data_IF_165181100592
#
_entry.id   IF_165181100592
#
_cell.length_a   1.000
_cell.length_b   1.000
_cell.length_c   1.000
_cell.angle_alpha   90.00
_cell.angle_beta   90.00
_cell.angle_gamma   90.00
#
_symmetry.space_group_name_H-M   'P 1'
#
loop_
_entity.id
_entity.type
_entity.pdbx_description
1 polymer ?
#
# COMPACT_ATOMS: atom_id res chain seq x y z
N UNK A 1 18.21 -11.54 3.27
CA UNK A 1 16.88 -10.92 3.80
C UNK A 1 16.71 -9.58 3.02
N UNK A 2 15.74 -9.46 2.35
CA UNK A 2 15.66 -7.71 1.52
C UNK A 2 14.19 -7.64 2.53
N UNK A 3 14.55 -6.24 2.96
CA UNK A 3 13.18 -5.82 3.68
C UNK A 3 13.19 -4.35 2.86
N UNK A 4 12.24 -3.44 2.87
CA UNK A 4 11.92 -2.05 2.36
C UNK A 4 11.46 -0.92 3.39
N UNK A 5 11.82 -0.41 3.72
CA UNK A 5 11.62 1.18 4.36
C UNK A 5 11.28 2.12 3.73
N UNK A 6 10.24 2.78 4.26
CA UNK A 6 9.58 4.12 3.71
C UNK A 6 9.24 4.64 4.78
N UNK A 7 10.09 6.43 4.63
CA UNK A 7 9.54 7.51 5.37
C UNK A 7 9.69 8.86 4.19
N UNK A 8 9.48 9.68 5.31
CA UNK A 8 9.27 11.11 4.47
C UNK A 8 10.57 11.79 4.77
N UNK A 9 10.83 12.52 3.46
CA UNK A 9 11.78 13.42 3.49
C UNK A 9 11.98 14.61 3.23
N UNK A 10 13.02 15.30 3.51
CA UNK A 10 12.37 17.01 3.32
C UNK A 10 13.84 17.90 2.03
N UNK A 11 13.06 17.22 1.20
CA UNK A 11 13.98 17.42 0.33
C UNK A 11 14.36 19.32 -0.30
N UNK A 12 15.37 20.16 -0.76
CA UNK A 12 14.77 21.60 -0.94
C UNK A 12 14.19 21.76 -2.32
N UNK A 13 13.78 23.13 -2.53
CA UNK A 13 13.36 23.89 -3.83
C UNK A 13 13.91 22.94 -5.02
N UNK A 14 15.11 23.01 -5.08
CA UNK A 14 15.83 22.34 -6.75
C UNK A 14 15.54 20.94 -6.45
N UNK A 15 15.71 20.12 -5.42
CA UNK A 15 15.65 19.20 -5.30
C UNK A 15 13.84 18.36 -5.63
N UNK A 16 12.90 19.03 -5.03
CA UNK A 16 11.75 19.50 -5.16
C UNK A 16 11.72 19.52 -6.73
N UNK A 17 12.19 20.75 -7.96
CA UNK A 17 12.48 20.30 -9.25
C UNK A 17 12.89 19.48 -10.22
N UNK A 18 13.74 19.07 -9.42
CA UNK A 18 14.51 17.54 -9.73
C UNK A 18 13.33 16.60 -9.90
N UNK A 19 12.99 16.00 -8.86
CA UNK A 19 12.18 15.10 -8.47
C UNK A 19 10.40 15.29 -9.35
N UNK A 20 9.88 16.52 -9.26
CA UNK A 20 8.60 16.46 -10.22
C UNK A 20 9.23 16.61 -11.97
N UNK A 21 10.00 17.04 -12.18
CA UNK A 21 11.07 17.22 -13.57
C UNK A 21 11.18 14.88 -13.85
N UNK A 22 11.74 14.57 -12.94
CA UNK A 22 11.79 12.80 -13.44
C UNK A 22 10.79 12.21 -13.44
N UNK A 23 9.58 12.97 -12.54
CA UNK A 23 8.04 12.20 -12.16
C UNK A 23 7.11 12.38 -13.33
N UNK A 24 7.44 13.52 -13.96
CA UNK A 24 7.27 13.84 -15.17
C UNK A 24 7.48 13.50 -16.57
N UNK A 25 8.35 13.20 -16.48
CA UNK A 25 9.27 12.54 -17.80
C UNK A 25 8.68 10.84 -17.64
N UNK A 26 8.93 10.16 -16.56
CA UNK A 26 8.36 8.88 -16.03
C UNK A 26 6.80 9.11 -16.31
N UNK A 27 6.13 9.94 -16.16
CA UNK A 27 5.25 9.57 -16.50
C UNK A 27 4.68 9.42 -18.10
N UNK A 28 5.13 10.92 -18.71
CA UNK A 28 5.33 10.90 -20.02
C UNK A 28 5.26 9.21 -20.98
N UNK A 29 6.61 9.05 -20.64
CA UNK A 29 7.37 7.77 -21.06
C UNK A 29 6.44 6.36 -21.14
N UNK A 30 5.93 6.17 -19.43
CA UNK A 30 4.90 4.98 -19.45
C UNK A 30 3.92 5.57 -20.60
N UNK A 31 3.10 6.56 -20.35
CA UNK A 31 2.09 6.81 -21.59
C UNK A 31 2.64 5.96 -22.99
N UNK A 32 3.67 7.32 -23.44
CA UNK A 32 4.12 6.77 -24.73
C UNK A 32 4.18 5.50 -25.43
N UNK A 33 5.27 4.56 -23.90
CA UNK A 33 5.03 2.99 -24.85
C UNK A 33 3.67 2.66 -24.48
N UNK A 34 2.80 3.05 -23.82
CA UNK A 34 1.24 2.14 -24.02
C UNK A 34 0.42 2.79 -25.21
N UNK A 35 0.67 4.05 -25.76
CA UNK A 35 0.43 4.70 -26.72
C UNK A 35 0.99 4.06 -28.21
N UNK A 36 2.52 4.01 -28.24
CA UNK A 36 2.77 3.55 -29.39
C UNK A 36 2.50 2.13 -29.21
N UNK A 37 2.50 1.17 -28.86
CA UNK A 37 2.40 -0.29 -28.51
C UNK A 37 0.83 -0.34 -28.84
N UNK A 38 0.01 0.24 -28.62
CA UNK A 38 -1.33 0.10 -28.80
C UNK A 38 -1.47 0.41 -31.03
N UNK A 39 -0.72 1.47 -30.89
CA UNK A 39 -1.22 1.79 -32.45
C UNK A 39 -0.04 0.92 -33.16
N UNK A 40 0.93 0.09 -32.77
CA UNK A 40 1.98 -1.13 -32.94
C UNK A 40 0.55 -2.35 -33.38
N UNK A 41 -0.09 -2.22 -32.30
CA UNK A 41 -1.21 -3.49 -32.30
C UNK A 41 -2.19 -3.31 -33.62
N UNK A 42 -2.70 -2.42 -33.76
CA UNK A 42 -3.90 -1.38 -34.66
C UNK A 42 -3.65 -1.87 -35.75
N UNK A 43 -1.75 -1.29 -35.89
CA UNK A 43 -1.12 -1.99 -37.87
C UNK A 43 -0.85 -3.36 -37.77
N UNK A 44 -1.41 -4.11 -37.06
CA UNK A 44 -1.12 -5.68 -36.97
C UNK A 44 0.58 -6.06 -36.96
N UNK A 45 1.29 -5.15 -36.67
CA UNK A 45 2.76 -5.08 -36.17
C UNK A 45 3.12 -5.89 -34.63
N UNK A 46 4.12 -6.39 -34.66
CA UNK A 46 4.23 -7.05 -33.34
C UNK A 46 4.69 -6.13 -32.40
N UNK A 47 4.32 -6.23 -30.65
CA UNK A 47 4.03 -5.75 -29.90
C UNK A 47 5.76 -5.05 -29.26
N UNK A 48 6.08 -4.63 -28.75
CA UNK A 48 7.43 -4.10 -28.36
C UNK A 48 7.84 -4.65 -26.90
N UNK A 49 9.12 -4.81 -26.40
CA UNK A 49 8.94 -5.04 -25.20
C UNK A 49 9.69 -3.88 -24.79
N UNK A 50 10.00 -3.70 -23.04
CA UNK A 50 10.56 -2.74 -22.90
C UNK A 50 12.10 -2.54 -23.27
N UNK A 51 12.51 -3.30 -23.30
CA UNK A 51 13.94 -3.44 -24.00
C UNK A 51 14.17 -3.16 -25.60
N UNK A 52 13.41 -3.29 -26.43
CA UNK A 52 13.00 -3.34 -27.85
C UNK A 52 12.44 -1.94 -27.89
N UNK A 53 11.84 -1.35 -26.94
CA UNK A 53 11.44 0.26 -27.03
C UNK A 53 12.06 1.33 -26.63
N UNK A 54 13.14 0.98 -25.80
CA UNK A 54 14.59 1.79 -25.37
C UNK A 54 15.55 1.67 -26.47
N UNK A 55 15.78 0.73 -26.85
CA UNK A 55 16.51 0.92 -28.42
C UNK A 55 16.28 1.82 -29.18
N UNK A 56 14.44 1.58 -29.29
CA UNK A 56 13.54 2.39 -30.56
C UNK A 56 13.90 3.39 -30.36
N UNK A 57 13.39 4.27 -28.89
CA UNK A 57 13.37 5.36 -28.67
C UNK A 57 14.70 6.17 -28.67
N UNK A 58 15.93 5.34 -28.53
CA UNK A 58 16.85 6.06 -28.51
C UNK A 58 17.60 6.14 -29.66
N UNK A 59 17.61 5.45 -30.17
CA UNK A 59 18.90 5.05 -31.76
C UNK A 59 17.88 5.57 -32.90
N UNK A 60 16.56 5.36 -32.70
CA UNK A 60 15.51 5.87 -33.93
C UNK A 60 14.29 7.03 -33.72
N UNK A 61 13.79 6.99 -32.66
CA UNK A 61 12.94 8.42 -32.07
C UNK A 61 13.26 9.80 -31.99
N UNK A 62 14.74 9.19 -30.89
CA UNK A 62 14.89 10.76 -30.15
C UNK A 62 15.66 11.27 -31.37
N UNK A 63 16.75 10.68 -32.23
CA UNK A 63 17.46 11.11 -33.03
C UNK A 63 16.77 12.63 -34.10
N UNK A 64 15.20 11.84 -34.65
CA UNK A 64 14.11 12.02 -35.56
C UNK A 64 13.35 13.55 -35.14
N UNK A 65 13.59 13.38 -33.75
CA UNK A 65 12.49 14.36 -32.92
C UNK A 65 13.38 14.81 -31.90
N UNK A 66 14.17 15.94 -32.42
CA UNK A 66 14.93 16.67 -31.09
C UNK A 66 14.07 17.99 -29.97
N UNK A 67 12.81 17.85 -30.24
CA UNK A 67 11.77 18.47 -29.46
C UNK A 67 11.50 17.55 -28.25
N UNK A 68 12.00 16.03 -27.80
CA UNK A 68 11.67 15.22 -27.11
C UNK A 68 13.11 14.82 -25.90
N UNK A 69 14.25 15.56 -27.10
CA UNK A 69 15.49 15.40 -25.88
C UNK A 69 14.99 15.29 -24.55
N UNK A 70 14.96 16.36 -23.96
CA UNK A 70 14.70 16.76 -22.54
C UNK A 70 14.36 15.48 -21.64
N UNK A 71 13.77 14.88 -22.44
CA UNK A 71 14.07 12.75 -21.62
C UNK A 71 15.27 12.45 -21.21
N UNK A 72 16.44 13.02 -21.74
CA UNK A 72 17.70 12.62 -21.44
C UNK A 72 18.10 13.09 -20.22
N UNK A 73 17.40 14.74 -19.88
CA UNK A 73 17.77 15.11 -18.80
C UNK A 73 17.44 14.33 -17.54
N UNK A 74 16.62 13.16 -17.19
CA UNK A 74 16.58 13.01 -16.07
C UNK A 74 17.39 11.38 -16.20
N UNK A 75 17.28 10.69 -15.09
CA UNK A 75 18.09 9.18 -14.84
C UNK A 75 17.70 8.41 -15.91
N UNK A 76 18.42 8.19 -16.78
CA UNK A 76 18.10 6.90 -17.72
C UNK A 76 17.25 5.54 -16.69
N UNK A 77 17.76 5.42 -15.72
CA UNK A 77 17.30 4.04 -14.47
C UNK A 77 15.73 4.11 -14.80
N UNK A 78 15.51 5.70 -14.25
CA UNK A 78 13.87 6.38 -14.02
C UNK A 78 13.18 5.61 -14.95
N UNK A 79 13.77 6.26 -15.76
CA UNK A 79 13.26 6.17 -17.89
C UNK A 79 12.92 4.79 -17.78
N UNK A 80 13.86 4.22 -17.76
CA UNK A 80 14.14 2.11 -18.34
C UNK A 80 13.10 1.85 -17.40
N UNK A 81 13.34 2.25 -15.79
CA UNK A 81 12.14 1.63 -14.90
C UNK A 81 10.77 2.01 -15.11
N UNK A 82 10.33 3.36 -16.11
CA UNK A 82 9.20 3.61 -16.52
C UNK A 82 8.27 2.93 -17.37
N UNK A 83 9.46 2.19 -18.26
CA UNK A 83 8.93 1.28 -19.72
C UNK A 83 8.73 0.16 -18.76
N UNK A 84 9.52 -0.69 -17.98
CA UNK A 84 9.70 -1.58 -17.46
C UNK A 84 7.88 -2.26 -16.66
N UNK A 85 7.54 -0.53 -15.75
CA UNK A 85 6.30 -0.58 -15.15
C UNK A 85 5.17 -0.53 -15.93
N UNK A 86 5.21 -0.05 -17.47
CA UNK A 86 4.39 -0.37 -18.64
C UNK A 86 4.31 -1.36 -19.55
N UNK A 87 5.41 -1.80 -19.53
CA UNK A 87 5.27 -4.11 -20.38
C UNK A 87 4.92 -5.11 -19.14
N UNK A 88 5.12 -4.91 -18.13
CA UNK A 88 4.69 -5.32 -16.54
C UNK A 88 2.94 -5.22 -16.39
N UNK A 89 2.64 -4.21 -17.15
CA UNK A 89 1.05 -3.49 -16.93
C UNK A 89 0.60 -4.28 -18.27
N UNK A 90 0.87 -4.69 -19.53
CA UNK A 90 0.38 -5.42 -20.25
C UNK A 90 0.89 -6.81 -19.83
N UNK A 91 1.92 -7.15 -19.23
CA UNK A 91 2.08 -8.88 -19.12
C UNK A 91 0.92 -9.03 -18.53
N UNK A 92 0.81 -7.94 -17.74
CA UNK A 92 -0.90 -8.89 -16.57
C UNK A 92 -2.10 -8.99 -17.20
N UNK A 93 -2.17 -7.45 -18.34
CA UNK A 93 -3.50 -7.66 -18.97
C UNK A 93 -3.16 -8.73 -19.47
N UNK A 94 -2.35 -8.92 -20.69
CA UNK A 94 -2.61 -10.58 -21.57
C UNK A 94 -2.84 -11.86 -20.72
N UNK A 95 -1.97 -12.08 -19.31
CA UNK A 95 -2.25 -13.24 -18.45
C UNK A 95 -3.94 -13.07 -17.76
N UNK A 96 -4.59 -12.19 -18.21
CA UNK A 96 -6.05 -12.06 -17.63
C UNK A 96 -5.84 -11.57 -16.09
N UNK A 97 -4.96 -11.17 -15.64
CA UNK A 97 -5.11 -10.79 -14.76
C UNK A 97 -5.14 -9.23 -13.66
N UNK A 98 -4.96 -8.28 -15.22
CA UNK A 98 -5.78 -6.96 -15.07
C UNK A 98 -6.63 -6.30 -16.33
N UNK A 99 -6.97 -5.41 -16.36
CA UNK A 99 -7.51 -4.60 -17.56
C UNK A 99 -6.90 -4.01 -17.86
N UNK A 100 -7.17 -3.84 -19.38
CA UNK A 100 -5.96 -2.73 -20.30
C UNK A 100 -5.39 -1.88 -19.81
N UNK A 101 -4.16 -1.58 -19.77
CA UNK A 101 -3.43 -0.52 -19.24
C UNK A 101 -3.78 0.94 -19.20
N UNK A 102 -4.09 1.68 -18.52
CA UNK A 102 -4.60 3.06 -18.62
C UNK A 102 -3.73 4.36 -18.38
N UNK A 103 -3.87 5.18 -19.19
CA UNK A 103 -2.92 6.20 -19.28
C UNK A 103 -2.68 6.64 -17.63
N UNK A 104 -1.38 7.28 -17.21
CA UNK A 104 -1.36 8.16 -16.18
C UNK A 104 -1.70 9.24 -16.16
N UNK A 105 -2.74 9.69 -15.35
CA UNK A 105 -2.59 11.36 -15.39
C UNK A 105 -1.73 12.14 -14.04
N UNK A 106 -1.40 13.30 -14.56
CA UNK A 106 -0.61 14.23 -13.41
C UNK A 106 -1.64 14.25 -12.40
N UNK A 107 -1.35 13.85 -10.92
CA UNK A 107 -2.13 14.13 -9.45
C UNK A 107 -2.96 13.02 -9.35
N UNK A 108 -2.85 12.35 -10.10
CA UNK A 108 -4.08 11.12 -10.02
C UNK A 108 -3.73 9.55 -9.78
N UNK A 109 -2.45 9.97 -10.46
CA UNK A 109 -1.30 8.16 -10.95
C UNK A 109 -0.34 8.58 -9.65
N UNK A 110 0.16 7.15 -8.99
CA UNK A 110 0.92 7.63 -8.44
C UNK A 110 2.48 7.01 -9.38
N UNK A 111 3.53 8.02 -9.43
CA UNK A 111 4.31 8.02 -10.41
C UNK A 111 5.36 8.18 -9.52
N UNK A 112 6.05 7.51 -9.53
CA UNK A 112 7.50 7.68 -9.10
C UNK A 112 8.54 7.55 -9.54
N UNK A 113 9.76 8.11 -8.86
CA UNK A 113 11.53 8.60 -9.39
C UNK A 113 11.99 7.13 -8.68
N UNK A 114 12.76 6.14 -9.75
CA UNK A 114 13.20 5.15 -9.26
C UNK A 114 14.97 5.40 -9.51
N UNK A 115 15.87 4.94 -8.33
CA UNK A 115 16.79 5.19 -8.45
C UNK A 115 17.80 3.36 -7.79
N UNK A 116 18.73 3.49 -8.44
CA UNK A 116 19.55 2.33 -8.28
C UNK A 116 20.67 2.40 -7.90
N UNK A 117 21.14 1.94 -6.96
CA UNK A 117 23.34 1.89 -6.38
C UNK A 117 23.94 1.50 -7.88
N UNK A 118 24.65 2.94 -8.40
CA UNK A 118 25.44 2.29 -9.39
C UNK A 118 26.99 2.80 -8.93
N UNK A 119 27.36 3.66 -8.03
CA UNK A 119 28.32 3.99 -7.87
C UNK A 119 28.57 3.14 -6.38
N UNK A 120 29.35 3.59 -5.70
CA UNK A 120 30.18 2.62 -4.18
C UNK A 120 29.45 4.15 -3.14
N UNK A 121 29.65 5.12 -3.23
CA UNK A 121 28.81 6.57 -2.91
C UNK A 121 27.27 6.49 -3.33
N UNK A 122 26.68 5.62 -3.83
CA UNK A 122 25.68 5.82 -4.05
C UNK A 122 24.47 5.35 -2.96
N UNK A 123 23.37 5.81 -2.79
CA UNK A 123 22.48 5.02 -1.72
C UNK A 123 22.81 5.12 -0.31
N UNK A 124 24.38 5.92 -0.14
CA UNK A 124 25.02 6.41 1.18
C UNK A 124 23.48 6.65 2.32
N UNK A 125 23.46 6.21 3.64
CA UNK A 125 22.18 6.25 4.37
C UNK A 125 23.13 6.48 6.02
N UNK A 126 22.79 8.23 6.34
CA UNK A 126 23.15 8.28 7.58
C UNK A 126 21.46 8.05 8.75
N UNK A 127 22.35 8.72 9.88
CA UNK A 127 20.98 8.60 10.90
C UNK A 127 19.62 9.56 10.40
N UNK A 128 20.19 10.93 9.99
CA UNK A 128 19.27 11.69 9.52
C UNK A 128 19.54 12.15 8.14
N UNK A 129 20.28 11.65 6.70
CA UNK A 129 19.88 12.11 5.67
C UNK A 129 20.13 10.74 4.70
N UNK A 130 19.98 10.77 3.35
CA UNK A 130 20.44 9.69 2.33
C UNK A 130 21.08 10.72 1.62
N UNK A 131 21.76 9.97 1.08
CA UNK A 131 21.92 10.11 -0.78
C UNK A 131 21.51 9.81 -1.55
N UNK A 132 21.06 10.19 -2.66
CA UNK A 132 19.84 9.56 -3.84
C UNK A 132 20.34 10.13 -5.53
N UNK A 133 20.96 9.24 -5.81
CA UNK A 133 21.57 9.56 -7.07
C UNK A 133 20.58 10.22 -7.92
N UNK A 134 21.25 11.31 -8.75
CA UNK A 134 20.81 12.66 -9.04
C UNK A 134 20.23 14.08 -8.11
N UNK A 135 19.81 13.47 -6.46
CA UNK A 135 19.62 14.45 -6.04
C UNK A 135 20.79 14.70 -4.63
N UNK A 136 21.00 13.95 -4.74
CA UNK A 136 22.21 14.16 -3.61
C UNK A 136 21.84 14.00 -2.40
N UNK A 137 22.25 14.59 -1.36
CA UNK A 137 22.09 14.64 0.27
C UNK A 137 20.64 14.75 0.37
N UNK A 138 19.80 14.43 0.61
CA UNK A 138 18.24 14.94 1.41
C UNK A 138 18.10 14.52 2.92
N UNK A 139 17.84 14.94 3.23
CA UNK A 139 16.94 14.91 4.87
C UNK A 139 16.00 14.30 5.14
N UNK A 140 16.25 13.26 6.28
CA UNK A 140 14.98 12.06 6.79
C UNK A 140 14.30 12.64 7.37
N UNK A 141 12.89 12.82 7.93
CA UNK A 141 11.99 13.31 8.87
C UNK A 141 11.94 12.52 10.10
N UNK A 142 12.32 11.41 9.76
CA UNK A 142 12.12 10.20 10.77
C UNK A 142 13.68 9.83 10.55
N UNK A 143 14.60 10.16 11.94
CA UNK A 143 15.93 9.75 12.44
C UNK A 143 15.95 8.62 12.63
N UNK A 144 17.24 7.65 11.75
CA UNK A 144 17.38 6.45 12.26
C UNK A 144 16.34 5.35 12.14
N UNK A 145 15.01 5.63 11.47
CA UNK A 145 14.39 4.55 10.86
C UNK A 145 14.98 3.88 9.52
N UNK A 146 15.81 4.36 8.79
CA UNK A 146 16.67 3.57 8.01
C UNK A 146 17.52 3.12 8.83
N UNK A 147 18.06 2.08 8.73
CA UNK A 147 19.26 1.51 8.78
C UNK A 147 20.65 2.03 8.17
N UNK A 148 21.90 2.08 8.87
CA UNK A 148 22.45 3.65 8.53
C UNK A 148 23.77 2.24 7.83
N UNK A 149 24.52 3.07 6.56
CA UNK A 149 25.33 2.27 6.01
C UNK A 149 26.68 1.80 6.77
N UNK A 150 26.89 2.76 7.69
CA UNK A 150 28.17 2.12 8.76
C UNK A 150 27.65 0.97 9.62
N UNK A 151 26.36 1.00 9.43
CA UNK A 151 26.15 -0.91 10.44
C UNK A 151 25.96 -2.00 8.92
N UNK A 152 26.73 -1.59 8.41
CA UNK A 152 27.06 -2.81 7.21
C UNK A 152 25.43 -2.81 6.49
N UNK A 153 24.67 -1.94 6.77
CA UNK A 153 23.43 -2.50 5.82
C UNK A 153 23.38 -1.57 4.27
N UNK A 154 23.08 -2.26 3.31
CA UNK A 154 23.40 -2.04 1.72
C UNK A 154 21.73 -1.92 1.52
N UNK A 155 21.58 -0.41 0.91
CA UNK A 155 20.61 0.02 -0.11
C UNK A 155 20.75 -0.66 -1.31
N UNK A 156 19.87 -1.34 -2.21
CA UNK A 156 20.34 -2.01 -3.37
C UNK A 156 19.71 -1.12 -4.21
N UNK A 157 18.53 -0.46 -3.95
CA UNK A 157 17.56 0.30 -5.26
C UNK A 157 16.37 0.97 -4.23
N UNK A 158 15.82 2.43 -4.59
CA UNK A 158 14.87 2.71 -3.84
C UNK A 158 14.13 3.96 -5.16
N UNK A 159 12.49 4.38 -4.57
CA UNK A 159 11.96 5.04 -4.97
C UNK A 159 11.49 6.54 -4.52
N UNK A 160 11.39 7.17 -5.31
CA UNK A 160 11.57 9.06 -4.07
C UNK A 160 9.39 9.24 -5.27
N UNK A 161 9.08 9.53 -3.63
CA UNK A 161 7.51 9.52 -4.33
C UNK A 161 7.06 10.94 -3.99
N UNK A 162 5.72 11.59 -4.39
CA UNK A 162 5.06 12.24 -3.91
C UNK A 162 3.83 12.12 -3.41
N UNK A 163 2.89 12.56 -2.21
CA UNK A 163 1.62 11.87 -1.95
C UNK A 163 0.98 13.39 -1.18
N UNK A 164 0.14 14.18 -1.67
CA UNK A 164 -0.59 14.91 -0.85
C UNK A 164 0.35 15.81 -0.31
N UNK A 165 1.39 16.33 -1.49
CA UNK A 165 2.16 17.14 -1.13
C UNK A 165 3.65 17.07 -0.27
N UNK A 166 3.82 15.94 0.19
CA UNK A 166 4.97 15.08 1.16
C UNK A 166 5.53 14.66 -0.08
N UNK A 167 6.90 14.34 0.51
CA UNK A 167 7.77 13.29 -0.37
C UNK A 167 8.09 12.42 0.24
N UNK A 168 8.65 11.13 -0.14
CA UNK A 168 9.05 9.87 0.60
C UNK A 168 9.53 9.10 -0.15
N UNK A 169 10.70 8.63 0.25
CA UNK A 169 11.79 7.78 -0.15
C UNK A 169 11.34 6.18 0.53
N UNK A 170 11.51 5.46 -0.50
CA UNK A 170 11.25 4.33 -0.21
C UNK A 170 12.76 3.38 -0.52
N UNK A 171 13.12 2.48 0.23
CA UNK A 171 14.51 2.17 -0.03
C UNK A 171 13.98 0.34 0.12
N UNK A 172 14.95 -0.16 -0.85
CA UNK A 172 15.26 -1.38 -0.64
C UNK A 172 16.20 -2.11 -0.13
N UNK A 173 16.65 -2.52 0.79
CA UNK A 173 17.67 -3.09 1.85
C UNK A 173 17.94 -4.32 1.82
N UNK A 174 19.13 -4.86 1.47
CA UNK A 174 19.69 -6.35 1.98
C UNK A 174 19.95 -6.27 3.18
N UNK A 175 19.36 -7.27 4.10
CA UNK A 175 20.13 -7.14 5.11
C UNK A 175 20.14 -8.61 5.61
N UNK A 176 21.34 -8.88 6.38
CA UNK A 176 22.31 -9.89 6.93
C UNK A 176 21.55 -10.65 7.54
N UNK A 177 21.35 -11.82 7.29
CA UNK A 177 20.61 -12.86 7.88
C UNK A 177 20.85 -12.75 9.71
N UNK A 178 20.13 -12.31 10.19
CA UNK A 178 20.17 -12.60 11.67
C UNK A 178 19.84 -13.94 12.14
N UNK A 179 19.79 -14.38 13.61
CA UNK A 179 19.14 -15.44 14.17
C UNK A 179 17.97 -15.20 14.08
N UNK A 180 17.00 -16.07 14.17
CA UNK A 180 15.45 -15.87 14.46
C UNK A 180 15.52 -16.19 15.71
N UNK A 181 14.52 -15.09 16.59
CA UNK A 181 14.52 -15.47 18.14
C UNK A 181 13.82 -16.67 18.13
N UNK A 182 14.28 -17.77 19.68
CA UNK A 182 13.74 -18.20 19.84
C UNK A 182 11.89 -18.00 19.80
N UNK A 183 11.43 -19.08 19.85
CA UNK A 183 9.30 -19.06 19.30
C UNK A 183 9.21 -19.47 20.59
N UNK A 184 8.03 -19.30 21.40
CA UNK A 184 7.57 -20.12 22.83
C UNK A 184 6.50 -20.78 22.14
N UNK A 185 6.38 -22.11 22.82
CA UNK A 185 5.43 -23.56 22.28
C UNK A 185 4.12 -22.86 22.74
N UNK A 186 3.19 -21.81 22.13
CA UNK A 186 1.73 -21.85 21.94
C UNK A 186 2.11 -20.67 20.89
N UNK A 187 0.40 -21.46 20.43
CA UNK A 187 -0.48 -20.61 19.50
C UNK A 187 -1.42 -19.62 19.70
N UNK A 188 -1.47 -18.60 18.18
CA UNK A 188 -2.48 -17.81 18.48
C UNK A 188 -3.85 -17.67 17.24
N UNK A 189 -4.91 -17.93 17.88
CA UNK A 189 -5.82 -17.22 16.65
C UNK A 189 -6.54 -15.99 17.14
N UNK A 190 -6.62 -15.56 15.56
CA UNK A 190 -7.33 -14.27 15.87
C UNK A 190 -8.57 -13.86 14.83
N UNK A 191 -9.81 -13.81 15.60
CA UNK A 191 -11.06 -13.49 14.64
C UNK A 191 -10.62 -11.74 14.92
N UNK A 192 -11.39 -11.77 13.23
CA UNK A 192 -11.17 -9.89 12.23
C UNK A 192 -12.34 -9.66 12.42
N UNK A 193 -12.71 -8.58 13.09
CA UNK A 193 -14.21 -7.97 13.02
C UNK A 193 -14.34 -6.76 12.44
N UNK A 194 -15.70 -6.14 12.25
CA UNK A 194 -16.11 -5.10 11.82
C UNK A 194 -16.20 -4.11 13.53
N UNK A 195 -16.98 -4.72 14.49
CA UNK A 195 -17.04 -4.11 16.28
C UNK A 195 -15.74 -3.66 16.67
N UNK A 196 -14.96 -4.75 16.79
CA UNK A 196 -13.69 -4.71 17.16
C UNK A 196 -12.99 -5.00 16.06
N UNK A 197 -11.35 -4.58 16.16
CA UNK A 197 -10.27 -4.98 14.93
C UNK A 197 -10.11 -6.14 14.71
N UNK A 198 -9.77 -6.95 15.88
CA UNK A 198 -9.77 -8.16 15.93
C UNK A 198 -9.53 -8.75 17.51
N UNK A 199 -10.17 -9.59 17.55
CA UNK A 199 -9.86 -10.91 18.88
C UNK A 199 -8.69 -11.96 18.99
N UNK A 200 -8.27 -11.79 20.31
CA UNK A 200 -7.45 -12.77 20.32
C UNK A 200 -7.27 -13.93 21.05
N UNK A 201 -6.90 -15.13 20.79
CA UNK A 201 -6.88 -16.77 21.80
C UNK A 201 -6.28 -15.94 22.99
N UNK A 202 -5.48 -15.36 23.21
CA UNK A 202 -5.13 -15.33 24.73
C UNK A 202 -5.68 -14.11 25.64
N UNK A 203 -7.24 -13.85 24.82
CA UNK A 203 -7.93 -12.58 25.93
C UNK A 203 -7.70 -11.24 25.35
N UNK A 204 -6.67 -11.05 24.46
CA UNK A 204 -6.57 -9.26 23.95
C UNK A 204 -7.79 -8.78 22.77
N UNK A 205 -8.32 -8.05 22.91
CA UNK A 205 -9.03 -7.69 21.97
C UNK A 205 -8.59 -6.26 21.68
N UNK A 206 -8.33 -6.03 20.01
CA UNK A 206 -8.12 -4.66 19.44
C UNK A 206 -9.09 -4.05 19.37
N UNK A 207 -9.36 -2.65 19.47
CA UNK A 207 -10.39 -1.94 19.55
C UNK A 207 -10.13 -1.43 17.52
N UNK A 208 -12.02 -0.98 17.32
CA UNK A 208 -11.64 -0.44 15.99
C UNK A 208 -11.45 0.67 15.92
N UNK A 209 -10.23 1.75 15.76
CA UNK A 209 -9.19 2.88 15.25
C UNK A 209 -10.78 3.15 14.87
N UNK A 210 -11.30 3.05 13.33
CA UNK A 210 -12.28 3.94 13.13
C UNK A 210 -13.73 4.42 14.25
N UNK A 211 -13.76 3.94 14.93
CA UNK A 211 -15.00 4.32 16.05
C UNK A 211 -14.22 5.57 16.71
N UNK A 212 -13.17 6.08 16.60
CA UNK A 212 -12.75 6.39 17.79
C UNK A 212 -13.33 8.22 17.22
N UNK A 213 -12.86 8.95 18.44
CA UNK A 213 -13.94 10.62 18.21
C UNK A 213 -12.67 11.24 17.34
N UNK A 214 -11.34 11.30 17.39
CA UNK A 214 -10.35 11.96 16.51
C UNK A 214 -10.67 11.20 14.64
N UNK A 215 -10.84 9.91 14.36
CA UNK A 215 -11.33 9.54 13.32
C UNK A 215 -12.27 9.97 12.81
N UNK A 216 -13.67 10.41 13.50
CA UNK A 216 -14.60 10.77 13.19
C UNK A 216 -14.91 12.36 12.93
N UNK A 217 -14.03 13.08 13.74
CA UNK A 217 -13.70 14.25 13.47
C UNK A 217 -12.84 14.71 12.13
N UNK A 218 -11.86 13.97 12.01
CA UNK A 218 -11.08 14.13 10.63
C UNK A 218 -11.97 13.40 9.59
N UNK A 219 -12.70 12.12 9.62
CA UNK A 219 -14.11 11.82 8.74
C UNK A 219 -14.96 13.01 8.52
N UNK A 220 -15.76 14.02 9.37
CA UNK A 220 -16.09 15.16 9.06
C UNK A 220 -15.69 16.33 8.37
N UNK A 221 -14.45 16.75 9.26
CA UNK A 221 -13.92 17.48 8.29
C UNK A 221 -13.67 17.33 6.91
N UNK A 222 -13.44 16.17 6.43
CA UNK A 222 -13.03 15.67 5.13
C UNK A 222 -14.61 15.55 4.40
N UNK A 223 -15.39 15.16 4.76
CA UNK A 223 -16.63 15.32 3.68
C UNK A 223 -17.02 16.93 4.15
N UNK A 224 -17.15 17.63 4.57
CA UNK A 224 -16.78 19.19 4.67
C UNK A 224 -15.82 19.87 3.45
N UNK A 225 -14.29 19.54 3.49
CA UNK A 225 -13.86 20.24 2.33
C UNK A 225 -14.21 19.42 1.07
N UNK A 226 -14.62 18.49 1.06
CA UNK A 226 -15.19 17.21 -0.47
C UNK A 226 -16.33 18.50 -1.08
N UNK A 227 -17.55 18.46 0.06
CA UNK A 227 -18.35 19.64 -0.30
C UNK A 227 -18.13 20.93 -1.03
N UNK A 228 -17.36 21.21 -0.25
CA UNK A 228 -16.32 22.53 -0.90
C UNK A 228 -15.84 22.44 -2.06
N UNK A 229 -15.19 21.16 -2.28
CA UNK A 229 -14.33 20.72 -3.66
C UNK A 229 -15.32 20.44 -4.87
N UNK A 230 -16.56 20.13 -4.14
CA UNK A 230 -17.68 20.04 -5.79
C UNK A 230 -18.24 20.65 -5.75
N UNK A 231 -18.07 22.31 -5.02
CA UNK A 231 -19.01 23.40 -5.31
C UNK A 231 -18.04 24.55 -6.20
N UNK A 232 -16.89 24.08 -5.88
CA UNK A 232 -15.78 25.10 -6.88
C UNK A 232 -16.01 24.47 -8.28
N UNK A 233 -15.71 23.15 -8.36
CA UNK A 233 -16.06 22.64 -9.82
C UNK A 233 -17.32 22.80 -10.46
N UNK A 234 -18.50 22.65 -9.48
CA UNK A 234 -19.93 23.43 -10.29
C UNK A 234 -19.75 25.17 -10.68
N UNK A 235 -19.22 25.55 -9.92
CA UNK A 235 -18.76 27.17 -10.14
C UNK A 235 -17.90 27.52 -11.36
N UNK A 236 -16.56 26.50 -11.50
CA UNK A 236 -16.08 26.38 -12.78
C UNK A 236 -16.71 25.97 -14.13
N UNK A 237 -17.66 25.07 -13.90
CA UNK A 237 -18.65 24.75 -14.92
C UNK A 237 -19.01 25.86 -15.39
N UNK A 238 -19.71 26.67 -14.63
CA UNK A 238 -20.83 27.78 -14.53
C UNK A 238 -20.28 28.82 -15.38
N UNK A 239 -18.75 28.85 -15.32
CA UNK A 239 -17.99 29.86 -15.61
C UNK A 239 -17.48 30.04 -16.85
N UNK A 240 -17.67 28.40 -17.09
CA UNK A 240 -16.74 28.39 -18.90
C UNK A 240 -17.62 28.17 -19.47
N UNK A 241 -18.63 28.21 -19.62
CA UNK A 241 -20.27 28.03 -19.77
C UNK A 241 -20.57 29.25 -20.27
N UNK A 242 -19.68 30.99 -19.13
CA UNK A 242 -20.22 31.95 -19.84
C UNK A 242 -19.12 32.54 -20.33
N UNK A 243 -17.86 32.61 -19.95
CA UNK A 243 -16.72 33.35 -20.56
C UNK A 243 -15.88 32.72 -21.95
N UNK A 244 -15.64 33.41 -22.36
CA UNK A 244 -14.78 33.38 -24.01
C UNK A 244 -13.08 32.77 -23.10
N UNK A 245 -13.03 31.47 -22.68
CA UNK A 245 -11.72 30.87 -22.74
C UNK A 245 -11.92 30.46 -20.93
N UNK A 246 -10.48 29.96 -20.53
CA UNK A 246 -10.64 28.59 -19.56
C UNK A 246 -10.05 29.95 -17.81
N UNK A 247 -11.27 29.27 -16.86
CA UNK A 247 -10.62 29.86 -15.90
C UNK A 247 -10.01 29.08 -15.53
N UNK A 248 -9.10 29.60 -14.15
CA UNK A 248 -8.31 29.02 -13.57
C UNK A 248 -8.50 28.49 -12.75
N UNK A 249 -7.72 27.40 -12.70
CA UNK A 249 -8.13 26.00 -11.43
C UNK A 249 -7.27 26.67 -10.02
N UNK A 250 -6.43 27.49 -9.71
CA UNK A 250 -5.35 27.40 -8.58
C UNK A 250 -6.40 27.23 -6.95
N UNK A 251 -7.33 27.95 -7.14
CA UNK A 251 -8.27 27.89 -5.78
C UNK A 251 -8.59 26.21 -5.66
N UNK A 252 -8.87 25.69 -6.68
CA UNK A 252 -9.65 24.34 -6.61
C UNK A 252 -8.48 23.24 -6.27
N UNK A 253 -7.29 23.51 -6.97
CA UNK A 253 -6.00 23.00 -7.25
C UNK A 253 -5.48 22.63 -5.18
N UNK A 254 -5.61 24.28 -4.61
CA UNK A 254 -5.26 24.22 -3.13
C UNK A 254 -6.64 23.75 -2.41
N UNK A 255 -7.56 23.37 -2.83
CA UNK A 255 -8.86 22.32 -2.54
C UNK A 255 -8.65 21.06 -2.43
N UNK A 256 -7.81 20.64 -3.57
CA UNK A 256 -7.68 19.12 -3.86
C UNK A 256 -6.79 18.66 -2.85
N UNK A 257 -6.03 19.30 -2.45
CA UNK A 257 -4.45 19.12 -1.93
C UNK A 257 -5.35 19.28 -0.08
N UNK A 258 -6.04 20.16 -0.01
CA UNK A 258 -6.71 19.54 1.92
C UNK A 258 -7.16 18.55 1.54
N UNK A 259 -8.43 18.35 0.77
CA UNK A 259 -8.51 16.84 0.97
C UNK A 259 -7.85 15.80 0.58
N UNK A 260 -7.04 15.74 -0.13
CA UNK A 260 -5.53 14.92 -0.09
C UNK A 260 -4.80 14.99 1.27
N UNK A 261 -4.57 15.87 1.83
CA UNK A 261 -3.91 15.72 3.12
C UNK A 261 -4.60 14.91 4.14
N UNK A 262 -6.20 15.58 4.48
CA UNK A 262 -6.65 14.62 5.08
C UNK A 262 -7.23 13.41 4.82
N UNK A 263 -7.40 12.50 3.74
CA UNK A 263 -7.33 11.28 3.86
C UNK A 263 -5.86 10.58 4.20
N UNK A 264 -4.96 11.11 3.11
CA UNK A 264 -3.09 10.98 4.42
C UNK A 264 -3.17 11.04 5.20
N UNK A 265 -3.81 11.74 6.27
CA UNK A 265 -4.00 11.75 7.62
C UNK A 265 -4.47 10.58 8.14
N UNK A 266 -5.91 10.52 7.82
CA UNK A 266 -6.78 9.03 8.27
C UNK A 266 -5.89 8.10 7.81
N UNK A 267 -5.34 7.60 6.03
CA UNK A 267 -5.24 6.67 6.09
C UNK A 267 -3.65 5.85 7.12
N UNK A 268 -2.48 7.47 7.57
CA UNK A 268 -1.76 6.57 8.32
C UNK A 268 -1.91 6.60 9.44
N UNK A 269 -3.05 7.09 10.02
CA UNK A 269 -3.68 6.49 11.67
C UNK A 269 -3.89 5.21 12.01
N UNK A 270 -4.96 4.89 10.49
CA UNK A 270 -5.51 3.67 10.44
C UNK A 270 -4.12 2.58 10.00
N UNK A 271 -3.11 3.24 9.40
CA UNK A 271 -1.90 2.24 9.06
C UNK A 271 -1.01 1.88 10.73
N UNK A 272 -0.63 3.38 11.50
CA UNK A 272 -0.01 3.22 12.49
C UNK A 272 -0.45 2.09 13.30
N UNK A 273 -2.19 1.92 13.72
CA UNK A 273 -3.06 1.28 14.40
C UNK A 273 -2.32 -0.29 14.43
N UNK A 274 -2.35 -0.73 12.32
CA UNK A 274 -2.60 -1.86 12.24
C UNK A 274 -1.03 -2.07 12.49
N UNK A 275 0.40 -1.40 12.51
CA UNK A 275 1.68 -1.67 12.84
C UNK A 275 1.87 -2.21 14.27
N UNK A 276 0.85 -0.96 15.20
CA UNK A 276 0.94 -1.78 16.69
C UNK A 276 0.15 -2.40 16.86
N UNK A 277 -0.89 -3.25 16.23
CA UNK A 277 -1.40 -4.29 16.79
C UNK A 277 -0.60 -5.99 16.34
N UNK A 278 0.17 -5.67 14.96
CA UNK A 278 0.81 -6.33 14.09
C UNK A 278 2.39 -6.83 15.01
N UNK A 279 2.54 -5.55 15.53
CA UNK A 279 3.86 -5.32 16.54
C UNK A 279 3.98 -5.98 18.08
N UNK A 280 2.54 -5.80 18.59
CA UNK A 280 1.80 -6.21 19.71
C UNK A 280 2.06 -8.11 19.65
N UNK A 281 1.19 -8.62 18.41
CA UNK A 281 1.11 -9.71 18.42
C UNK A 281 2.78 -10.79 18.32
N UNK A 282 3.49 -9.83 17.17
CA UNK A 282 4.45 -10.77 17.03
C UNK A 282 5.48 -10.38 18.08
N UNK A 283 5.15 -9.54 19.23
CA UNK A 283 6.09 -9.32 20.41
C UNK A 283 5.91 -11.06 20.83
N UNK A 284 4.66 -11.47 21.62
CA UNK A 284 4.65 -12.58 22.43
C UNK A 284 5.00 -13.75 21.66
N UNK A 285 6.16 -14.18 20.76
CA UNK A 285 6.55 -14.74 19.87
C UNK A 285 5.85 -16.07 20.52
N UNK A 286 4.41 -16.28 19.48
CA UNK A 286 4.06 -17.85 19.19
C UNK A 286 4.38 -18.42 18.56
N UNK A 287 4.43 -19.95 18.41
CA UNK A 287 4.86 -20.81 17.28
C UNK A 287 4.43 -20.10 15.93
N UNK A 288 2.75 -20.35 16.09
CA UNK A 288 2.24 -19.83 14.85
C UNK A 288 1.03 -18.83 15.44
N UNK A 289 0.40 -18.64 14.61
CA UNK A 289 -0.63 -17.99 14.27
C UNK A 289 -1.75 -18.16 13.54
N UNK A 290 -2.89 -18.04 13.70
CA UNK A 290 -3.86 -18.43 12.69
C UNK A 290 -4.74 -17.47 12.58
N UNK A 291 -5.47 -17.06 10.57
CA UNK A 291 -6.15 -16.14 10.75
C UNK A 291 -7.25 -16.83 9.34
N UNK A 292 -8.03 -15.97 9.78
CA UNK A 292 -8.93 -16.96 8.44
C UNK A 292 -8.66 -16.45 7.15
N UNK A 293 -9.46 -16.80 6.27
CA UNK A 293 -9.13 -16.26 4.63
C UNK A 293 -10.37 -15.47 4.44
N UNK A 294 -10.27 -14.07 4.25
CA UNK A 294 -11.35 -13.19 4.16
C UNK A 294 -11.69 -12.54 3.14
N UNK A 295 -13.14 -12.74 2.86
CA UNK A 295 -13.77 -12.12 1.15
C UNK A 295 -14.13 -11.23 1.30
N UNK A 296 -12.74 -10.28 1.78
CA UNK A 296 -12.66 -8.57 1.60
C UNK A 296 -12.91 -8.20 0.34
N UNK A 297 -13.22 -8.93 -0.98
CA UNK A 297 -13.50 -8.39 -2.35
C UNK A 297 -15.24 -8.92 -2.10
N UNK A 298 -15.90 -10.09 -1.73
CA UNK A 298 -17.29 -10.33 -1.49
C UNK A 298 -17.67 -9.23 -0.23
N UNK A 299 -17.04 -8.95 0.80
CA UNK A 299 -17.65 -8.34 1.98
C UNK A 299 -17.99 -6.77 1.43
N UNK A 300 -17.27 -6.11 0.09
CA UNK A 300 -17.52 -4.91 -0.32
C UNK A 300 -18.56 -4.78 -1.32
N UNK A 301 -19.01 -5.64 -1.57
CA UNK A 301 -20.46 -5.78 -2.79
C UNK A 301 -21.95 -5.43 -1.98
N UNK A 302 -21.23 -5.55 -0.20
CA UNK A 302 -22.91 -5.16 0.28
C UNK A 302 -22.17 -3.63 0.79
N UNK A 303 -23.31 -3.15 0.08
CA UNK A 303 -23.27 -1.14 -0.25
C UNK A 303 -23.65 -0.44 1.84
N UNK A 304 -23.89 -1.11 2.44
CA UNK A 304 -23.81 -0.46 3.81
C UNK A 304 -22.27 -1.26 4.25
N UNK A 305 -21.82 -1.99 4.31
CA UNK A 305 -20.79 -2.29 5.17
C UNK A 305 -19.23 -1.94 4.25
N UNK A 306 -19.33 -1.99 3.19
CA UNK A 306 -18.08 -1.79 2.12
C UNK A 306 -17.33 -0.51 2.79
N UNK A 307 -17.47 0.29 2.86
CA UNK A 307 -17.11 1.71 3.97
C UNK A 307 -16.38 1.07 4.92
N UNK A 308 -16.97 0.84 6.11
CA UNK A 308 -16.72 0.14 7.24
C UNK A 308 -15.07 -0.86 6.74
N UNK A 309 -15.58 -1.85 6.16
CA UNK A 309 -14.82 -2.94 5.64
C UNK A 309 -13.18 -2.57 4.92
N UNK A 310 -14.01 -1.35 3.66
CA UNK A 310 -12.59 -1.05 3.32
C UNK A 310 -11.71 -0.01 4.26
N UNK A 311 -12.16 0.22 5.37
CA UNK A 311 -12.22 1.59 6.38
C UNK A 311 -10.98 0.30 7.44
N UNK A 312 -11.37 -0.99 7.74
CA UNK A 312 -10.21 -1.49 8.50
C UNK A 312 -9.14 -1.98 7.95
N UNK A 313 -8.80 -2.36 6.60
CA UNK A 313 -7.52 -2.10 5.83
C UNK A 313 -7.29 -3.90 6.24
N UNK A 314 -8.15 -5.30 6.37
CA UNK A 314 -7.29 -6.09 6.47
C UNK A 314 -6.73 -6.88 5.29
N UNK A 315 -6.60 -6.64 4.62
CA UNK A 315 -5.65 -6.57 3.41
C UNK A 315 -3.97 -6.42 3.87
N UNK A 316 -4.44 -5.36 4.66
CA UNK A 316 -2.36 -4.63 4.74
C UNK A 316 -2.42 -5.15 6.05
N UNK A 317 -3.38 -5.79 7.28
CA UNK A 317 -2.74 -6.20 8.44
C UNK A 317 -2.42 -7.56 7.87
N UNK A 318 -3.33 -8.54 7.19
CA UNK A 318 -2.67 -9.82 6.80
C UNK A 318 -1.16 -9.81 6.11
N UNK A 319 -1.28 -8.71 5.15
CA UNK A 319 -0.06 -8.30 4.59
C UNK A 319 1.35 -8.31 5.50
N UNK A 320 1.10 -7.50 6.65
CA UNK A 320 1.73 -6.90 7.43
C UNK A 320 2.47 -8.82 8.96
N UNK A 321 1.34 -8.83 8.63
CA UNK A 321 1.27 -9.74 10.05
C UNK A 321 2.53 -11.02 8.80
N UNK A 322 2.16 -11.42 7.52
CA UNK A 322 2.89 -12.42 7.26
C UNK A 322 4.27 -12.08 6.97
N UNK A 323 4.23 -10.62 6.31
CA UNK A 323 6.04 -10.09 6.66
C UNK A 323 6.77 -10.35 7.90
N UNK A 324 5.66 -10.14 9.13
CA UNK A 324 6.46 -9.97 10.37
C UNK A 324 6.93 -11.52 10.56
N UNK A 325 5.80 -12.47 10.23
CA UNK A 325 5.82 -13.89 10.46
C UNK A 325 6.97 -14.38 9.92
N UNK A 326 7.06 -13.91 8.75
CA UNK A 326 8.16 -14.69 8.05
C UNK A 326 9.61 -14.44 8.50
N UNK A 327 9.70 -13.07 8.85
CA UNK A 327 10.91 -12.23 9.63
C UNK A 327 11.43 -13.10 10.95
N UNK A 328 10.53 -13.37 11.43
CA UNK A 328 10.73 -13.98 13.01
C UNK A 328 10.83 -15.61 13.12
N UNK A 329 10.30 -16.27 12.03
CA UNK A 329 9.82 -17.78 11.77
C UNK A 329 8.83 -18.25 12.28
N UNK A 330 8.03 -17.23 12.51
CA UNK A 330 6.79 -17.70 13.13
C UNK A 330 5.76 -18.69 12.19
N UNK A 331 5.43 -19.63 12.00
CA UNK A 331 3.90 -19.78 11.17
C UNK A 331 2.87 -19.31 11.27
N UNK A 332 2.36 -18.81 9.85
CA UNK A 332 0.90 -17.67 9.47
C UNK A 332 0.45 -18.79 9.04
N UNK A 333 -1.22 -19.22 9.67
CA UNK A 333 -1.99 -20.70 9.25
C UNK A 333 -3.22 -19.21 8.45
N UNK A 334 -3.44 -20.17 7.68
CA UNK A 334 -4.54 -19.11 7.09
C UNK A 334 -6.06 -20.30 6.86
N UNK A 335 -6.84 -20.48 7.43
CA UNK A 335 -8.26 -21.56 7.39
C UNK A 335 -8.93 -20.70 6.61
N UNK A 336 -9.28 -21.78 5.83
CA UNK A 336 -10.44 -22.00 5.09
C UNK A 336 -11.94 -20.81 5.49
N UNK A 337 -12.36 -20.21 4.13
CA UNK A 337 -13.19 -19.00 4.27
C UNK A 337 -14.57 -19.52 5.32
N UNK A 338 -14.51 -20.52 4.82
CA UNK A 338 -15.81 -21.91 5.15
C UNK A 338 -16.15 -22.66 6.72
N UNK A 339 -15.04 -22.34 7.21
CA UNK A 339 -14.61 -23.07 8.49
C UNK A 339 -15.12 -21.92 9.57
N UNK A 340 -16.29 -23.07 10.53
CA UNK A 340 -17.64 -22.72 11.16
C UNK A 340 -16.69 -22.22 12.38
N UNK A 341 -15.89 -20.68 12.68
CA UNK A 341 -15.20 -20.47 13.71
C UNK A 341 -16.20 -19.79 14.93
N UNK A 342 -16.74 -19.29 14.68
CA UNK A 342 -17.94 -18.66 15.05
C UNK A 342 -18.79 -19.58 15.85
N UNK A 343 -19.23 -20.49 15.07
CA UNK A 343 -20.36 -21.59 15.23
C UNK A 343 -19.87 -22.65 16.07
N UNK A 344 -19.03 -22.99 15.91
CA UNK A 344 -18.22 -24.11 16.47
C UNK A 344 -17.99 -24.14 17.99
N UNK A 345 -18.69 -24.55 18.85
CA UNK A 345 -17.94 -24.94 19.99
C UNK A 345 -16.84 -25.67 20.79
N UNK A 346 -15.83 -24.30 21.47
CA UNK A 346 -14.72 -24.65 21.32
C UNK A 346 -14.11 -25.69 22.54
N UNK A 347 -15.11 -26.20 23.72
CA UNK A 347 -15.05 -27.01 24.39
C UNK A 347 -15.93 -28.61 23.84
N UNK A 348 -16.80 -28.79 23.05
CA UNK A 348 -17.53 -30.02 22.73
C UNK A 348 -17.12 -30.30 21.03
N UNK A 349 -16.84 -29.43 20.01
CA UNK A 349 -16.57 -29.18 18.76
C UNK A 349 -18.43 -29.13 18.19
N UNK A 350 -19.19 -29.44 19.05
CA UNK A 350 -20.64 -29.51 18.18
C UNK A 350 -21.18 -28.17 17.70
N UNK A 351 -21.57 -28.20 16.21
CA UNK A 351 -21.66 -26.41 15.18
C UNK A 351 -23.26 -26.23 15.76
N UNK A 352 -23.10 -24.75 16.40
CA UNK A 352 -24.53 -24.23 16.88
C UNK A 352 -24.95 -23.51 15.05
N UNK A 353 -25.91 -24.31 14.05
CA UNK A 353 -26.67 -23.83 12.89
C UNK A 353 -27.36 -22.47 13.36
N UNK A 354 -28.26 -22.30 13.99
CA UNK A 354 -29.31 -21.35 14.51
C UNK A 354 -28.83 -19.87 14.81
N UNK A 355 -27.54 -20.02 15.39
CA UNK A 355 -26.61 -18.79 15.90
C UNK A 355 -26.54 -17.55 14.49
N UNK A 356 -27.05 -16.01 15.05
CA UNK A 356 -27.47 -15.21 13.88
C UNK A 356 -25.89 -14.41 14.40
N UNK A 357 -25.51 -13.48 13.29
CA UNK A 357 -24.78 -12.13 13.33
C UNK A 357 -25.12 -11.68 14.16
N UNK A 358 -26.25 -11.12 15.16
CA UNK A 358 -26.81 -10.20 16.00
C UNK A 358 -26.18 -10.88 17.55
N UNK A 359 -26.07 -11.99 17.03
CA UNK A 359 -25.85 -12.54 18.77
C UNK A 359 -24.02 -12.52 18.59
N UNK A 360 -24.17 -11.99 20.11
CA UNK A 360 -22.69 -11.78 20.70
C UNK A 360 -22.00 -12.43 22.10
N UNK A 361 -23.02 -13.33 22.31
CA UNK A 361 -22.82 -14.63 23.21
C UNK A 361 -22.76 -15.93 22.30
N UNK A 362 -21.62 -17.03 22.50
CA UNK A 362 -22.41 -17.83 22.24
C UNK A 362 -22.06 -19.31 23.56
N UNK A 363 -23.75 -19.59 23.79
CA UNK A 363 -23.63 -20.29 24.49
C UNK A 363 -24.12 -21.79 23.58
N UNK A 364 -23.33 -22.81 24.43
CA UNK A 364 -23.93 -24.20 23.74
C UNK A 364 -24.55 -25.14 25.33
N UNK A 365 -25.45 -26.34 24.46
CA UNK A 365 -25.79 -26.78 25.13
C UNK A 365 -25.31 -27.63 26.16
N UNK A 366 -23.44 -28.43 25.70
CA UNK A 366 -22.67 -28.69 26.79
C UNK A 366 -22.41 -27.39 27.95
N UNK A 367 -22.88 -26.59 28.00
CA UNK A 367 -22.60 -25.64 29.23
C UNK A 367 -21.59 -24.48 29.17
N UNK A 368 -21.22 -24.67 27.72
CA UNK A 368 -20.00 -23.69 27.43
C UNK A 368 -21.15 -22.54 27.14
N UNK A 369 -20.26 -21.59 28.00
CA UNK A 369 -20.15 -19.85 27.47
C UNK A 369 -18.98 -18.71 27.62
N UNK A 370 -19.20 -18.15 26.43
CA UNK A 370 -18.16 -17.26 25.78
C UNK A 370 -18.74 -16.43 25.07
N UNK A 371 -18.04 -14.97 24.64
CA UNK A 371 -18.05 -14.23 23.84
C UNK A 371 -17.77 -14.81 22.83
N UNK A 372 -18.57 -14.30 21.30
CA UNK A 372 -18.94 -15.13 20.61
C UNK A 372 -17.20 -14.67 19.64
N UNK A 373 -16.73 -13.69 19.35
CA UNK A 373 -15.49 -13.39 18.37
C UNK A 373 -13.90 -13.95 19.56
N UNK A 374 -14.80 -14.06 20.36
CA UNK A 374 -13.54 -14.70 21.31
C UNK A 374 -13.29 -16.35 20.94
N UNK A 375 -14.86 -17.42 21.41
CA UNK A 375 -14.86 -18.26 21.03
C UNK A 375 -14.43 -18.83 19.68
N UNK A 376 -14.79 -17.74 18.51
CA UNK A 376 -14.03 -18.07 17.28
C UNK A 376 -13.01 -17.94 17.30
N UNK A 377 -11.79 -16.79 17.84
CA UNK A 377 -10.61 -17.16 18.21
C UNK A 377 -9.60 -18.11 18.61
N UNK A 378 -10.33 -18.71 19.41
CA UNK A 378 -9.59 -19.86 20.09
C UNK A 378 -10.05 -21.18 19.28
N UNK A 379 -11.21 -21.22 18.41
CA UNK A 379 -11.45 -22.22 17.25
C UNK A 379 -10.47 -22.35 16.36
N UNK A 380 -9.88 -20.64 16.29
CA UNK A 380 -9.01 -20.54 14.87
C UNK A 380 -7.66 -21.49 15.62
N UNK A 381 -7.61 -20.63 17.00
CA UNK A 381 -5.99 -20.93 17.47
C UNK A 381 -5.75 -22.82 17.01
N UNK A 382 -6.79 -23.60 17.16
CA UNK A 382 -6.96 -24.85 17.44
C UNK A 382 -7.87 -25.57 15.85
N UNK A 383 -7.39 -24.52 15.10
CA UNK A 383 -7.96 -25.45 13.52
C UNK A 383 -6.80 -26.24 12.97
N UNK A 384 -7.38 -26.90 13.12
CA UNK A 384 -6.47 -28.70 12.30
C UNK A 384 -5.84 -28.05 10.82
N UNK A 385 -7.11 -28.05 9.42
CA UNK A 385 -7.20 -27.43 8.62
C UNK A 385 -6.69 -26.59 7.93
N UNK A 386 -5.47 -26.02 6.99
CA UNK A 386 -5.51 -24.70 7.30
C UNK A 386 -3.88 -24.75 6.00
N UNK A 387 -3.89 -24.21 5.45
CA UNK A 387 -2.86 -23.36 4.44
C UNK A 387 -1.44 -22.59 5.40
N UNK A 388 -0.61 -22.55 5.27
CA UNK A 388 0.89 -21.74 5.30
C UNK A 388 0.61 -21.10 4.40
N UNK A 389 0.68 -19.74 4.99
CA UNK A 389 0.86 -18.45 4.50
C UNK A 389 2.49 -18.20 3.46
#
# INVERSE_FOLDING_TARGET
MRKSYKTEINPTQEQIQKINKTIGTCRFIYNFYIAHNKELYDKGKKFMTAKSFSVWLNNEFLPNHPEYLWIKDVSSKSVKKSMENAYTAFSRFFKKQSRFPRFKKKNKSDVKMYFVKNNPKDCFCERHRINIPTLGWVRLKEKGYIPTTKQGYVIKSGTVSCKAGRYYVSVLIEIPDQNKPQLNDFGLGIDLGLKNFAVISNGITKKNINKTERIRKLEKQLKREQRCLSRKYEDLKKRNNKMKGEATRQNIQKQVLKVQKLHHRIDNIRTDHINKCVNEIVKTKPSYITIEDLNVKGMMKNRHLSKAVVSQKFYEFRTKLEAKCKELGMELRIVDRWYPSSKLCHECGCIKRDLKLSDREYICECGYHADRDYNASLNLRDAISYKIA
#
